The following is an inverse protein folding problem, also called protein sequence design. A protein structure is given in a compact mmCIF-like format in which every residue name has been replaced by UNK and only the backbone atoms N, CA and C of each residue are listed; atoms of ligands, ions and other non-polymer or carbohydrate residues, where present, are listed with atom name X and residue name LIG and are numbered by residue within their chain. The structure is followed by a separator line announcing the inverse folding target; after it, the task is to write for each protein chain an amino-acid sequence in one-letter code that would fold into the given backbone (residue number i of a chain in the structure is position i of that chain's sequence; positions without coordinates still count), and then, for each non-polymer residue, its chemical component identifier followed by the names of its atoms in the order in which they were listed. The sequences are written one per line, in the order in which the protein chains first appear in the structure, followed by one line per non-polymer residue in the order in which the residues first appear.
data_IF_615050836953
#
_entry.id   IF_615050836953
#
_cell.length_a   1.000
_cell.length_b   1.000
_cell.length_c   1.000
_cell.angle_alpha   90.00
_cell.angle_beta   90.00
_cell.angle_gamma   90.00
#
_symmetry.space_group_name_H-M   'P 1'
#
loop_
_entity.id
_entity.type
_entity.pdbx_description
1 polymer ?
#
# COMPACT_ATOMS: atom_id res chain seq x y z
N UNK A 1 6.94 -9.47 -29.47
CA UNK A 1 8.03 -9.53 -29.75
C UNK A 1 8.51 -8.24 -29.49
N UNK A 2 9.94 -8.36 -29.06
CA UNK A 2 11.15 -7.91 -28.22
C UNK A 2 10.56 -6.48 -27.73
N UNK A 3 10.87 -6.29 -26.71
CA UNK A 3 10.82 -5.11 -25.21
C UNK A 3 12.29 -4.73 -25.52
N UNK A 4 12.14 -3.35 -25.59
CA UNK A 4 12.89 -2.36 -25.44
C UNK A 4 13.21 -2.26 -23.62
N UNK A 5 14.86 -2.27 -23.60
CA UNK A 5 15.10 -2.71 -22.40
C UNK A 5 15.10 -1.07 -21.53
N UNK A 6 14.85 -1.31 -20.17
CA UNK A 6 15.39 0.02 -18.96
C UNK A 6 16.58 -0.52 -18.39
N UNK A 7 17.19 -1.16 -18.98
CA UNK A 7 18.54 -1.01 -18.10
C UNK A 7 19.31 -0.05 -17.05
N UNK A 8 18.88 1.10 -17.61
CA UNK A 8 19.57 2.29 -16.92
C UNK A 8 18.75 2.65 -15.99
N UNK A 9 17.89 2.24 -14.73
CA UNK A 9 17.85 3.10 -13.68
C UNK A 9 18.26 1.99 -12.51
N UNK A 10 18.69 2.82 -11.40
CA UNK A 10 19.64 1.79 -10.86
C UNK A 10 18.89 1.68 -9.39
N UNK A 11 17.52 0.75 -9.76
CA UNK A 11 17.02 0.17 -8.47
C UNK A 11 16.76 -0.96 -8.84
N UNK A 12 17.12 -2.21 -7.91
CA UNK A 12 16.69 -3.68 -8.23
C UNK A 12 15.51 -4.25 -7.38
N UNK A 13 14.65 -3.20 -6.99
CA UNK A 13 13.72 -3.23 -6.51
C UNK A 13 12.43 -3.26 -7.79
N UNK A 14 12.86 -2.30 -8.11
CA UNK A 14 12.26 -1.55 -9.92
C UNK A 14 12.26 -2.73 -10.45
N UNK A 15 12.84 -3.77 -11.00
CA UNK A 15 13.37 -4.76 -11.78
C UNK A 15 12.91 -6.06 -11.19
N UNK A 16 12.23 -5.87 -10.18
CA UNK A 16 11.25 -6.81 -9.58
C UNK A 16 9.93 -6.94 -9.56
N UNK A 17 9.34 -5.37 -9.21
CA UNK A 17 8.20 -4.89 -9.79
C UNK A 17 7.78 -5.01 -10.85
N UNK A 18 8.24 -5.54 -11.86
CA UNK A 18 8.83 -4.94 -13.36
C UNK A 18 7.77 -6.66 -13.47
N UNK A 19 7.07 -7.38 -12.64
CA UNK A 19 5.94 -8.17 -13.21
C UNK A 19 5.14 -7.85 -12.56
N UNK A 20 4.40 -6.19 -12.64
CA UNK A 20 3.46 -5.32 -13.05
C UNK A 20 2.19 -5.79 -12.96
N UNK A 21 1.71 -6.50 -12.10
CA UNK A 21 0.30 -6.59 -11.84
C UNK A 21 -0.25 -5.64 -11.21
N UNK A 22 -0.17 -5.90 -9.42
CA UNK A 22 -1.10 -4.74 -8.58
C UNK A 22 -0.70 -3.54 -7.92
N UNK A 23 1.06 -3.43 -8.64
CA UNK A 23 1.93 -1.79 -8.41
C UNK A 23 1.20 -1.08 -8.83
N UNK A 24 0.57 -0.86 -9.87
CA UNK A 24 0.22 0.49 -10.99
C UNK A 24 -0.80 0.36 -10.32
N UNK A 25 -1.87 -0.49 -9.55
CA UNK A 25 -3.14 -0.12 -9.36
C UNK A 25 -3.17 1.04 -7.88
N UNK A 26 -1.93 0.78 -6.95
CA UNK A 26 -1.40 1.76 -5.73
C UNK A 26 -1.14 3.05 -6.82
N UNK A 27 -0.67 2.71 -7.70
CA UNK A 27 0.54 4.10 -8.02
C UNK A 27 -0.84 4.72 -8.76
N UNK A 28 -1.99 4.34 -9.59
CA UNK A 28 -2.86 5.19 -10.25
C UNK A 28 -4.28 5.63 -8.96
N UNK A 29 -4.12 4.88 -7.91
CA UNK A 29 -4.81 5.27 -6.58
C UNK A 29 -4.19 6.90 -6.21
N UNK A 30 -2.91 6.55 -5.73
CA UNK A 30 -2.00 7.55 -5.21
C UNK A 30 -2.23 8.95 -5.57
N UNK A 31 -2.09 8.70 -7.33
CA UNK A 31 -2.17 10.26 -8.85
C UNK A 31 -3.67 10.72 -7.93
N UNK A 32 -4.36 9.64 -8.01
CA UNK A 32 -6.22 10.14 -8.06
C UNK A 32 -6.18 10.88 -6.67
N UNK A 33 -5.53 10.44 -5.24
CA UNK A 33 -5.63 11.19 -4.18
C UNK A 33 -4.55 12.50 -4.01
N UNK A 34 -4.21 12.75 -5.58
CA UNK A 34 -3.45 14.25 -5.51
C UNK A 34 -4.17 14.96 -6.40
N UNK A 35 -5.37 14.63 -7.03
CA UNK A 35 -6.49 15.36 -7.89
C UNK A 35 -6.52 14.91 -9.47
N UNK A 36 -5.58 14.36 -9.62
CA UNK A 36 -5.35 13.23 -11.30
C UNK A 36 -6.74 12.04 -11.15
N UNK A 37 -7.49 12.66 -12.64
CA UNK A 37 -8.78 12.30 -12.90
C UNK A 37 -9.05 11.91 -14.46
N UNK A 38 -8.03 11.84 -15.08
CA UNK A 38 -8.07 11.98 -16.78
C UNK A 38 -7.16 10.68 -17.07
N UNK A 39 -7.00 10.16 -18.24
CA UNK A 39 -6.41 8.90 -18.32
C UNK A 39 -5.24 9.67 -19.12
N UNK A 40 -4.86 10.78 -19.79
CA UNK A 40 -4.15 11.99 -19.80
C UNK A 40 -3.37 11.99 -18.75
N UNK A 41 -3.53 12.52 -17.49
CA UNK A 41 -3.15 12.94 -16.77
C UNK A 41 -2.25 11.62 -16.01
N UNK A 42 -2.88 10.51 -15.90
CA UNK A 42 -2.30 9.30 -15.50
C UNK A 42 -1.49 8.72 -16.44
N UNK A 43 -1.14 8.90 -17.57
CA UNK A 43 -0.30 8.14 -18.51
C UNK A 43 0.59 8.97 -18.27
N UNK A 44 0.85 10.51 -18.09
CA UNK A 44 1.77 11.74 -18.38
C UNK A 44 2.60 11.16 -16.98
N UNK A 45 1.68 11.12 -15.72
CA UNK A 45 2.45 11.06 -14.61
C UNK A 45 3.07 9.61 -14.34
N UNK A 46 2.37 8.74 -14.56
CA UNK A 46 2.81 7.44 -14.78
C UNK A 46 4.17 6.93 -15.59
N UNK A 47 4.06 7.31 -16.92
CA UNK A 47 4.58 6.90 -17.84
C UNK A 47 4.16 5.30 -18.63
N UNK A 48 3.15 5.06 -18.54
CA UNK A 48 2.38 3.86 -18.39
C UNK A 48 1.87 3.70 -20.13
N UNK A 49 2.30 2.97 -20.83
CA UNK A 49 1.89 2.25 -21.79
C UNK A 49 0.22 2.67 -21.86
N UNK A 50 -0.36 3.08 -23.04
CA UNK A 50 -1.99 3.12 -22.61
C UNK A 50 -2.58 1.55 -22.60
N UNK A 51 -2.15 0.74 -23.15
CA UNK A 51 -2.70 -0.55 -22.87
C UNK A 51 -2.83 -1.36 -21.25
N UNK A 52 -1.44 -0.62 -20.56
CA UNK A 52 -1.40 -1.17 -19.42
C UNK A 52 -2.46 -0.56 -18.67
N UNK A 53 -2.06 1.05 -18.78
CA UNK A 53 -3.09 1.80 -18.01
C UNK A 53 -5.24 1.79 -18.30
N UNK A 54 -5.23 1.11 -19.86
CA UNK A 54 -6.09 0.44 -19.74
C UNK A 54 -7.06 -0.20 -19.36
N UNK A 55 -5.96 -1.14 -18.86
CA UNK A 55 -6.29 -2.48 -18.13
C UNK A 55 -6.58 -2.47 -16.76
N UNK A 56 -5.60 -1.51 -16.21
CA UNK A 56 -5.50 -1.06 -14.68
C UNK A 56 -6.73 -0.22 -14.30
N UNK A 57 -6.64 0.69 -15.22
CA UNK A 57 -8.21 1.79 -14.69
C UNK A 57 -9.66 0.10 -15.09
N UNK A 58 -9.55 0.27 -16.08
CA UNK A 58 -11.05 -0.75 -16.23
C UNK A 58 -11.03 -2.21 -15.02
N UNK A 59 -10.42 -2.75 -14.63
CA UNK A 59 -10.18 -3.31 -13.56
C UNK A 59 -10.39 -2.80 -12.08
N UNK A 60 -9.58 -1.55 -11.49
CA UNK A 60 -10.09 -0.79 -10.60
C UNK A 60 -11.72 0.02 -10.57
N UNK A 61 -12.23 0.12 -12.02
CA UNK A 61 -13.34 0.16 -11.76
C UNK A 61 -14.50 -0.68 -11.71
N UNK A 62 -14.26 -2.29 -12.39
CA UNK A 62 -14.74 -3.36 -12.04
C UNK A 62 -14.24 -3.56 -10.43
N UNK A 63 -13.56 -3.49 -10.20
CA UNK A 63 -13.34 -3.77 -8.60
C UNK A 63 -13.71 -2.72 -7.61
N UNK A 64 -14.93 -1.58 -8.45
CA UNK A 64 -15.62 -0.35 -7.36
C UNK A 64 -14.58 0.66 -6.44
N UNK A 65 -13.20 0.58 -6.76
CA UNK A 65 -12.47 1.14 -6.38
C UNK A 65 -12.25 2.46 -7.26
N UNK A 66 -12.74 2.98 -8.25
CA UNK A 66 -13.16 3.78 -9.07
C UNK A 66 -14.51 4.17 -10.26
N UNK A 67 -15.16 5.16 -10.40
CA UNK A 67 -16.32 5.38 -11.01
C UNK A 67 -15.84 5.69 -12.14
N UNK A 68 -15.97 5.82 -13.22
CA UNK A 68 -15.98 6.01 -15.02
C UNK A 68 -16.96 6.92 -15.12
N UNK A 69 -17.03 8.62 -15.07
CA UNK A 69 -17.71 9.28 -15.20
C UNK A 69 -17.92 9.71 -16.98
N UNK A 70 -18.72 10.21 -17.27
CA UNK A 70 -18.52 11.25 -18.53
C UNK A 70 -19.23 12.49 -18.11
N UNK A 71 -18.43 13.29 -18.74
CA UNK A 71 -17.88 15.04 -18.13
C UNK A 71 -18.38 15.79 -19.44
N UNK A 72 -18.18 15.21 -20.24
CA UNK A 72 -18.61 16.13 -21.69
C UNK A 72 -19.10 15.30 -22.37
N UNK A 73 -20.37 15.01 -23.67
CA UNK A 73 -20.80 14.33 -24.27
C UNK A 73 -20.26 14.12 -25.48
N UNK A 74 -19.49 15.37 -26.47
CA UNK A 74 -19.22 16.03 -27.53
C UNK A 74 -18.14 16.80 -27.88
N UNK A 75 -16.76 16.17 -28.32
CA UNK A 75 -16.62 14.72 -28.11
C UNK A 75 -16.73 14.22 -26.36
N UNK A 76 -17.17 12.80 -26.56
CA UNK A 76 -16.96 12.54 -25.21
C UNK A 76 -15.88 11.86 -24.10
N UNK A 77 -15.74 12.90 -22.92
CA UNK A 77 -14.91 12.93 -22.45
C UNK A 77 -15.08 12.09 -20.66
N UNK A 78 -13.97 11.30 -20.67
CA UNK A 78 -14.18 10.39 -19.55
C UNK A 78 -13.29 10.99 -18.43
N UNK A 79 -13.82 10.69 -16.66
CA UNK A 79 -13.00 10.79 -15.77
C UNK A 79 -12.82 9.83 -14.85
N UNK A 80 -12.05 9.55 -14.19
CA UNK A 80 -12.02 8.58 -13.10
C UNK A 80 -12.22 9.44 -11.64
N UNK A 81 -13.12 9.05 -11.23
CA UNK A 81 -12.94 9.11 -9.43
C UNK A 81 -13.23 8.25 -8.69
N UNK A 82 -12.60 8.08 -7.85
CA UNK A 82 -12.12 7.30 -6.28
C UNK A 82 -13.89 7.28 -5.94
N UNK A 83 -14.64 6.20 -5.28
CA UNK A 83 -15.50 5.91 -5.17
C UNK A 83 -15.71 5.85 -3.47
N UNK A 84 -16.48 5.60 -2.53
CA UNK A 84 -16.22 5.67 -0.86
C UNK A 84 -15.14 4.50 -0.41
N UNK A 85 -15.65 3.15 -1.35
CA UNK A 85 -14.21 2.06 -1.47
C UNK A 85 -12.98 2.90 -1.27
N UNK A 86 -12.77 3.08 -2.70
CA UNK A 86 -11.53 3.75 -3.24
C UNK A 86 -10.44 4.95 -2.06
N UNK A 87 -11.89 5.61 -1.57
CA UNK A 87 -11.37 6.77 -0.40
C UNK A 87 -11.26 5.90 0.62
N UNK A 88 -11.60 5.07 1.17
CA UNK A 88 -10.68 4.27 2.26
C UNK A 88 -9.94 3.50 2.37
N UNK A 89 -9.27 3.52 1.17
CA UNK A 89 -8.01 2.97 0.97
C UNK A 89 -6.75 3.80 0.98
N UNK A 90 -6.83 5.30 0.92
CA UNK A 90 -6.03 6.25 1.54
C UNK A 90 -5.34 5.73 2.70
N UNK A 91 -5.17 5.04 3.92
CA UNK A 91 -4.66 4.84 5.22
C UNK A 91 -3.47 3.70 4.77
N UNK A 92 -3.41 3.03 4.02
CA UNK A 92 -2.88 1.76 3.27
C UNK A 92 -1.38 2.35 2.44
N UNK A 93 -2.29 3.78 1.21
CA UNK A 93 -1.56 4.70 0.59
C UNK A 93 -0.60 5.18 1.53
N UNK A 94 -1.15 5.76 2.61
CA UNK A 94 -0.04 6.58 3.64
C UNK A 94 0.96 6.23 4.41
N UNK A 95 0.37 4.74 4.56
CA UNK A 95 1.63 3.92 5.33
C UNK A 95 2.34 3.34 4.83
N UNK A 96 2.31 3.25 3.54
CA UNK A 96 2.81 2.14 2.50
C UNK A 96 4.21 3.34 1.94
N UNK A 97 3.49 5.05 2.02
CA UNK A 97 4.50 6.00 1.58
C UNK A 97 5.65 6.05 2.58
N UNK A 98 4.80 6.00 3.82
CA UNK A 98 5.96 6.80 4.79
C UNK A 98 7.24 5.31 4.97
N UNK A 99 6.47 3.99 5.28
CA UNK A 99 7.46 3.08 5.44
C UNK A 99 9.00 2.90 3.60
N UNK A 100 8.11 3.48 2.60
CA UNK A 100 8.86 4.17 1.65
C UNK A 100 9.78 4.93 2.09
N UNK A 101 9.68 6.05 2.84
CA UNK A 101 10.47 7.05 2.95
C UNK A 101 11.67 6.50 3.67
N UNK A 102 10.96 6.10 4.82
CA UNK A 102 11.93 5.43 5.64
C UNK A 102 12.98 4.21 5.56
N UNK A 103 13.01 3.65 4.28
CA UNK A 103 13.48 2.85 4.03
C UNK A 103 14.73 2.49 2.80
N UNK A 104 14.15 3.34 2.17
CA UNK A 104 14.21 2.99 0.46
C UNK A 104 14.60 4.48 -0.15
N UNK A 105 14.91 5.83 0.57
CA UNK A 105 15.35 6.67 0.48
C UNK A 105 16.61 7.19 1.34
N UNK A 106 18.15 6.42 0.52
CA UNK A 106 19.17 6.08 1.22
C UNK A 106 19.45 7.65 1.16
N UNK A 107 19.38 8.60 0.49
CA UNK A 107 19.57 10.18 -0.30
C UNK A 107 18.56 10.70 0.64
N UNK A 108 17.51 11.01 1.31
CA UNK A 108 16.85 11.06 2.20
C UNK A 108 15.39 11.34 1.06
N UNK A 109 14.22 11.40 1.67
CA UNK A 109 12.31 11.48 0.61
C UNK A 109 12.52 12.32 -0.47
N UNK A 110 12.41 12.36 -1.30
CA UNK A 110 12.07 12.85 -2.43
C UNK A 110 10.88 13.54 -2.34
N UNK A 111 10.01 12.80 -1.62
CA UNK A 111 8.68 13.45 -1.44
C UNK A 111 8.11 13.02 -0.13
N UNK A 112 7.42 14.43 0.63
CA UNK A 112 6.68 14.25 1.51
C UNK A 112 5.26 13.82 1.93
N UNK A 113 4.38 13.51 2.75
CA UNK A 113 3.42 13.62 2.84
C UNK A 113 2.89 14.89 3.81
N UNK A 114 2.21 16.11 3.91
CA UNK A 114 1.79 17.19 4.27
C UNK A 114 0.80 17.30 4.75
N UNK A 115 0.33 17.96 5.72
CA UNK A 115 -0.83 18.61 5.88
C UNK A 115 -0.95 19.80 5.30
N UNK A 116 -2.00 19.76 4.81
CA UNK A 116 -2.83 20.46 3.21
C UNK A 116 -2.64 22.09 4.00
N UNK A 117 -3.20 22.29 5.65
CA UNK A 117 -3.36 23.52 6.13
C UNK A 117 -1.83 24.22 6.61
N UNK A 118 -1.21 23.12 7.28
CA UNK A 118 0.15 24.02 7.51
C UNK A 118 1.19 23.43 6.56
N UNK A 119 1.47 22.76 5.51
CA UNK A 119 2.47 22.04 5.47
C UNK A 119 3.54 21.62 5.86
N UNK A 120 3.41 21.51 7.42
CA UNK A 120 4.21 20.51 7.55
C UNK A 120 4.10 18.74 7.32
N UNK A 121 5.59 18.43 7.34
CA UNK A 121 5.59 16.55 7.24
C UNK A 121 4.42 15.97 8.48
N UNK A 122 4.02 14.93 7.60
CA UNK A 122 3.00 14.05 8.79
C UNK A 122 3.20 12.81 8.96
N UNK A 123 3.36 12.38 10.36
CA UNK A 123 4.51 10.63 10.59
C UNK A 123 2.75 9.75 10.53
N UNK A 124 2.15 9.21 9.82
CA UNK A 124 0.95 8.17 10.31
C UNK A 124 1.26 7.46 10.67
N UNK A 125 0.37 6.76 12.22
CA UNK A 125 -0.11 6.35 12.78
C UNK A 125 -1.12 5.43 12.97
N UNK A 126 -1.06 4.39 13.07
CA UNK A 126 -2.45 3.36 13.23
C UNK A 126 -2.66 3.23 14.69
N UNK A 127 -4.33 3.71 15.12
CA UNK A 127 -4.65 3.31 16.48
C UNK A 127 -5.78 2.78 16.37
N UNK A 128 -6.23 2.07 17.35
CA UNK A 128 -7.23 1.28 17.39
C UNK A 128 -8.64 2.02 18.03
N UNK A 129 -9.65 2.50 16.60
CA UNK A 129 -10.54 3.67 17.26
C UNK A 129 -11.25 3.51 18.32
N UNK A 130 -11.24 2.23 19.04
CA UNK A 130 -11.91 2.04 20.38
C UNK A 130 -11.26 2.65 21.51
N UNK A 131 -10.47 2.65 21.67
CA UNK A 131 -9.27 2.85 22.96
C UNK A 131 -8.38 3.90 22.16
N UNK A 132 -7.99 4.18 21.51
CA UNK A 132 -6.57 5.30 21.28
C UNK A 132 -5.35 5.11 21.23
N UNK A 133 -5.40 3.56 21.45
CA UNK A 133 -4.06 3.15 21.58
C UNK A 133 -3.26 3.23 20.05
N UNK A 134 -1.92 2.99 19.96
CA UNK A 134 -1.04 2.34 19.04
C UNK A 134 -0.78 0.81 18.38
N UNK A 135 -1.23 0.67 17.16
CA UNK A 135 -1.94 -0.56 16.94
C UNK A 135 -0.19 -1.22 16.52
N UNK A 136 0.30 -2.12 17.60
CA UNK A 136 1.80 -2.71 17.39
C UNK A 136 1.63 -4.05 17.17
N UNK A 137 2.49 -4.88 16.67
CA UNK A 137 2.16 -6.42 15.71
C UNK A 137 2.69 -7.01 17.18
N UNK A 138 3.03 -6.84 18.01
CA UNK A 138 2.91 -7.32 19.79
C UNK A 138 1.47 -7.46 20.48
N UNK A 139 0.80 -6.62 19.98
CA UNK A 139 -0.03 -6.20 21.18
C UNK A 139 -1.70 -6.71 20.33
N UNK A 140 -1.23 -7.41 18.76
CA UNK A 140 -2.52 -7.76 18.42
C UNK A 140 -2.68 -9.43 17.62
N UNK A 141 -3.60 -10.03 17.90
CA UNK A 141 -3.28 -11.31 17.11
C UNK A 141 -4.94 -11.86 16.12
N UNK A 142 -4.72 -12.57 15.21
CA UNK A 142 -5.82 -12.72 14.70
C UNK A 142 -6.80 -13.94 14.94
N UNK A 143 -7.90 -13.80 15.53
CA UNK A 143 -8.77 -14.93 15.91
C UNK A 143 -10.19 -15.02 14.87
N UNK A 144 -11.01 -16.18 15.44
CA UNK A 144 -12.00 -16.51 14.31
C UNK A 144 -12.97 -15.27 14.52
N UNK A 145 -13.21 -14.83 12.78
CA UNK A 145 -14.97 -14.31 13.40
C UNK A 145 -15.92 -14.39 13.31
N UNK A 146 -16.70 -14.11 13.15
CA UNK A 146 -18.67 -14.80 13.14
C UNK A 146 -19.17 -15.71 12.63
N UNK A 147 -18.30 -15.31 11.45
CA UNK A 147 -18.31 -16.80 10.28
C UNK A 147 -17.57 -18.06 10.38
N UNK A 148 -18.60 -18.81 10.40
CA UNK A 148 -17.91 -20.50 10.38
C UNK A 148 -16.77 -20.38 9.55
N UNK A 149 -15.75 -21.32 9.50
CA UNK A 149 -15.27 -21.99 8.55
C UNK A 149 -13.88 -22.33 9.04
N UNK A 150 -13.71 -23.45 8.04
CA UNK A 150 -13.25 -24.46 8.97
C UNK A 150 -11.98 -24.27 8.55
N UNK A 151 -11.38 -23.75 7.16
CA UNK A 151 -10.17 -23.56 6.95
C UNK A 151 -9.29 -21.96 7.01
N UNK A 152 -10.40 -21.25 7.96
CA UNK A 152 -10.12 -20.40 8.60
C UNK A 152 -9.37 -20.45 10.47
N UNK A 153 -10.16 -21.36 10.69
CA UNK A 153 -10.30 -21.93 11.97
C UNK A 153 -8.51 -22.93 12.21
N UNK A 154 -8.74 -23.80 11.26
CA UNK A 154 -7.50 -24.75 10.74
C UNK A 154 -5.85 -23.82 11.55
N UNK A 155 -6.14 -22.83 10.04
CA UNK A 155 -4.90 -21.88 10.04
C UNK A 155 -4.63 -21.08 10.92
N UNK A 156 -5.81 -20.89 11.74
CA UNK A 156 -5.50 -19.69 13.20
C UNK A 156 -4.95 -20.33 14.06
N UNK A 157 -5.35 -22.02 14.99
CA UNK A 157 -4.63 -22.82 15.36
C UNK A 157 -3.09 -23.38 15.23
N UNK A 158 -3.02 -23.31 13.95
CA UNK A 158 -1.09 -23.68 13.63
C UNK A 158 -0.45 -22.41 13.69
N UNK A 159 -0.89 -20.96 13.73
CA UNK A 159 -0.12 -19.74 14.05
C UNK A 159 0.03 -19.37 15.97
N UNK A 160 -1.74 -20.22 16.06
CA UNK A 160 -1.29 -20.29 18.18
C UNK A 160 -0.47 -21.39 18.34
N UNK A 161 -0.60 -22.29 17.56
CA UNK A 161 0.62 -23.07 18.37
C UNK A 161 2.03 -22.77 17.96
N UNK A 162 2.31 -21.88 16.97
CA UNK A 162 3.73 -21.54 16.97
C UNK A 162 4.34 -19.95 18.11
N UNK A 163 2.93 -19.33 18.40
CA UNK A 163 3.45 -18.23 18.88
C UNK A 163 3.77 -18.93 20.68
N UNK A 164 2.66 -20.22 20.52
CA UNK A 164 2.79 -21.17 22.62
C UNK A 164 4.07 -21.51 22.11
N UNK A 165 5.01 -21.74 21.46
CA UNK A 165 6.11 -22.41 21.30
C UNK A 165 7.17 -21.65 21.09
N UNK A 166 6.70 -20.20 20.94
CA UNK A 166 8.23 -19.38 20.49
C UNK A 166 8.17 -18.43 21.85
N UNK A 167 6.84 -18.12 22.73
CA UNK A 167 7.14 -17.79 23.85
C UNK A 167 7.37 -18.45 24.78
N UNK A 168 7.62 -19.91 24.69
CA UNK A 168 7.89 -20.86 25.83
C UNK A 168 9.71 -20.78 25.54
N UNK A 169 10.22 -20.20 25.14
CA UNK A 169 11.80 -19.85 24.41
C UNK A 169 12.75 -18.86 25.08
N UNK A 170 12.59 -18.94 26.83
CA UNK A 170 13.17 -17.68 27.13
C UNK A 170 14.50 -17.44 26.63
N UNK A 171 14.59 -16.23 26.39
CA UNK A 171 16.20 -15.27 26.20
C UNK A 171 17.65 -16.08 26.47
N UNK A 172 18.10 -16.50 26.02
CA UNK A 172 19.67 -16.97 25.92
C UNK A 172 20.17 -15.75 27.14
N UNK A 173 20.54 -16.44 28.46
CA UNK A 173 21.16 -15.66 29.66
C UNK A 173 22.48 -14.86 29.92
N UNK A 174 21.98 -13.62 29.48
CA UNK A 174 23.29 -12.47 30.23
C UNK A 174 23.85 -13.10 31.29
N UNK A 175 25.02 -13.63 30.83
CA UNK A 175 26.17 -14.14 31.90
C UNK A 175 26.77 -12.66 32.65
N UNK A 176 26.86 -11.72 33.52
CA UNK A 176 27.71 -10.55 34.34
C UNK A 176 28.64 -10.89 33.96
N UNK A 177 29.56 -10.22 33.35
CA UNK A 177 31.35 -10.12 33.12
C UNK A 177 31.78 -9.49 34.58
N UNK A 178 32.48 -10.38 35.07
CA UNK A 178 33.53 -9.86 36.32
C UNK A 178 34.54 -8.88 35.85
N UNK A 179 34.68 -8.05 36.88
CA UNK A 179 35.88 -7.77 36.57
C UNK A 179 37.41 -8.03 37.35
N UNK A 180 38.30 -7.59 36.32
CA UNK A 180 39.51 -7.45 37.11
C UNK A 180 40.58 -6.99 35.97
#
# INVERSE_FOLDING_TARGET
MQKTSLDAMPCPVARSLERVGEWWSILIIRDAFQGLTRFDEFQQSLQLSPTILTRRLKYLVESGIFEKRLYHPRPARYEYLLTERGNDFFPVIATLFHWGNQHFAPEGPAVLLVDRRTGTAVEPVLLDKRTGQPLRTQDVTLTAGSVRSDIINQRLALMQGKQSKDAKQPSHIIEPQKEK
#
